data_IF_925982029677
#
_entry.id   IF_925982029677
#
_cell.length_a   1.000
_cell.length_b   1.000
_cell.length_c   1.000
_cell.angle_alpha   90.00
_cell.angle_beta   90.00
_cell.angle_gamma   90.00
#
_symmetry.space_group_name_H-M   'P 1'
#
loop_
_entity.id
_entity.type
_entity.pdbx_description
1 polymer ?
#
# COMPACT_ATOMS: atom_id res chain seq x y z
N UNK A 1 3.98 -66.30 36.00
CA UNK A 1 4.12 -64.84 35.16
C UNK A 1 3.84 -65.24 33.77
N UNK A 2 2.46 -63.94 34.22
CA UNK A 2 2.06 -63.74 32.45
C UNK A 2 2.22 -62.23 31.84
N UNK A 3 3.21 -61.95 31.23
CA UNK A 3 3.04 -60.54 30.92
C UNK A 3 1.77 -60.26 30.16
N UNK A 4 1.38 -59.26 30.33
CA UNK A 4 0.37 -58.34 29.61
C UNK A 4 1.20 -57.10 28.82
N UNK A 5 0.84 -57.46 27.40
CA UNK A 5 1.19 -56.40 26.45
C UNK A 5 -0.13 -55.26 26.38
N UNK A 6 0.72 -53.99 26.60
CA UNK A 6 -0.65 -53.03 26.85
C UNK A 6 -0.20 -52.82 25.34
N UNK A 7 -1.06 -52.59 24.08
CA UNK A 7 -1.22 -51.91 23.35
C UNK A 7 -1.93 -50.36 23.24
N UNK A 8 -0.74 -49.43 23.08
CA UNK A 8 -1.12 -47.88 23.45
C UNK A 8 -1.34 -47.80 21.87
N UNK A 9 -2.93 -47.07 21.85
CA UNK A 9 -3.68 -46.69 20.56
C UNK A 9 -3.25 -44.87 20.83
N UNK A 10 -2.27 -44.41 19.65
CA UNK A 10 -2.31 -43.07 19.58
C UNK A 10 -3.90 -42.70 18.89
N UNK A 11 -4.66 -42.43 19.61
CA UNK A 11 -5.70 -41.19 18.81
C UNK A 11 -5.27 -39.84 18.23
N UNK A 12 -4.18 -39.88 17.03
CA UNK A 12 -4.11 -38.52 16.31
C UNK A 12 -5.53 -37.79 16.07
N UNK A 13 -5.66 -37.52 16.52
CA UNK A 13 -6.72 -35.77 16.42
C UNK A 13 -5.91 -35.07 15.16
N UNK A 14 -6.71 -35.01 14.03
CA UNK A 14 -6.49 -34.50 12.93
C UNK A 14 -7.30 -33.47 13.19
N UNK A 15 -7.14 -32.12 13.90
CA UNK A 15 -6.98 -30.68 13.72
C UNK A 15 -7.17 -30.47 12.16
N UNK A 16 -8.45 -30.58 11.07
CA UNK A 16 -8.70 -29.65 10.25
C UNK A 16 -8.13 -28.14 10.53
N UNK A 17 -7.41 -27.64 10.47
CA UNK A 17 -7.02 -26.44 10.15
C UNK A 17 -7.50 -26.28 9.09
N UNK A 18 -8.94 -25.20 9.36
CA UNK A 18 -9.55 -24.31 8.31
C UNK A 18 -8.65 -23.82 7.25
N UNK A 19 -8.35 -24.13 6.29
CA UNK A 19 -7.18 -23.71 5.28
C UNK A 19 -7.79 -22.19 5.13
N UNK A 20 -7.18 -21.19 5.55
CA UNK A 20 -7.42 -19.75 5.68
C UNK A 20 -8.02 -19.76 3.72
N UNK A 21 -9.18 -18.86 3.88
CA UNK A 21 -8.99 -18.66 2.32
C UNK A 21 -8.29 -17.68 1.63
N UNK A 22 -7.18 -18.31 0.69
CA UNK A 22 -6.28 -17.29 0.49
C UNK A 22 -6.11 -16.14 -0.25
N UNK A 23 -7.27 -15.85 -1.33
CA UNK A 23 -7.72 -15.13 -1.34
C UNK A 23 -8.95 -14.61 -1.39
N UNK A 24 -9.53 -14.44 -0.25
CA UNK A 24 -10.86 -13.89 -0.45
C UNK A 24 -11.97 -12.94 -0.41
N UNK A 25 -11.30 -11.70 -1.20
CA UNK A 25 -11.87 -10.86 -2.25
C UNK A 25 -12.34 -11.47 -4.05
N UNK A 26 -11.37 -12.68 -4.01
CA UNK A 26 -11.91 -13.52 -5.35
C UNK A 26 -12.84 -14.17 -5.26
N UNK A 27 -13.58 -13.59 -6.33
CA UNK A 27 -15.06 -14.89 -6.68
C UNK A 27 -14.12 -16.41 -7.34
N UNK A 28 -14.45 -17.68 -6.85
CA UNK A 28 -14.19 -18.90 -6.71
C UNK A 28 -14.41 -18.86 -8.50
N UNK A 29 -13.47 -19.09 -9.36
CA UNK A 29 -13.55 -18.71 -10.78
C UNK A 29 -12.17 -19.38 -11.34
N UNK A 30 -11.89 -19.49 -12.90
CA UNK A 30 -10.66 -19.69 -13.19
C UNK A 30 -9.21 -18.71 -13.00
N UNK A 31 -9.81 -17.15 -12.40
CA UNK A 31 -9.00 -16.81 -12.13
C UNK A 31 -7.80 -17.03 -11.15
N UNK A 32 -8.87 -16.81 -10.33
CA UNK A 32 -8.59 -17.09 -8.79
C UNK A 32 -7.72 -18.92 -8.82
N UNK A 33 -8.04 -19.79 -9.35
CA UNK A 33 -8.07 -20.96 -9.37
C UNK A 33 -6.01 -21.18 -10.30
N UNK A 34 -6.04 -20.28 -11.06
CA UNK A 34 -5.04 -20.18 -12.23
C UNK A 34 -3.49 -19.97 -10.78
N UNK A 35 -3.87 -18.67 -9.91
CA UNK A 35 -2.83 -18.12 -9.42
C UNK A 35 -2.42 -18.97 -8.30
N UNK A 36 -4.11 -19.91 -7.68
CA UNK A 36 -3.09 -20.83 -6.66
C UNK A 36 -2.71 -22.09 -7.01
N UNK A 37 -2.91 -22.28 -8.13
CA UNK A 37 -2.49 -24.15 -8.99
C UNK A 37 -1.12 -23.21 -9.25
N UNK A 38 -0.80 -22.25 -9.49
CA UNK A 38 0.36 -22.06 -10.45
C UNK A 38 1.14 -22.09 -8.86
N UNK A 39 1.29 -21.07 -8.03
CA UNK A 39 1.71 -21.22 -6.50
C UNK A 39 2.06 -22.48 -6.05
N UNK A 40 1.04 -23.39 -6.07
CA UNK A 40 0.99 -24.55 -5.59
C UNK A 40 2.43 -25.47 -6.10
N UNK A 41 2.11 -25.38 -7.46
CA UNK A 41 2.88 -26.11 -8.52
C UNK A 41 4.35 -25.59 -8.36
N UNK A 42 5.26 -24.45 -7.67
CA UNK A 42 6.05 -23.94 -8.04
C UNK A 42 6.54 -23.87 -6.72
N UNK A 43 5.78 -24.25 -5.14
CA UNK A 43 6.52 -24.06 -3.91
C UNK A 43 6.21 -25.55 -2.81
N UNK A 44 5.39 -26.28 -3.89
CA UNK A 44 5.75 -27.88 -3.09
C UNK A 44 6.74 -28.47 -3.48
N UNK A 45 7.32 -28.59 -2.31
CA UNK A 45 8.63 -29.95 -2.44
C UNK A 45 9.17 -30.94 -2.76
N UNK A 46 8.28 -31.58 -3.17
CA UNK A 46 7.93 -32.77 -4.02
C UNK A 46 7.07 -32.54 -5.37
N UNK A 47 6.98 -31.60 -6.07
CA UNK A 47 6.87 -30.82 -7.46
C UNK A 47 7.99 -30.87 -8.23
N UNK A 48 7.92 -31.62 -9.39
CA UNK A 48 9.12 -31.40 -10.59
C UNK A 48 9.49 -30.16 -10.66
N UNK A 49 8.34 -29.12 -10.78
CA UNK A 49 8.07 -27.79 -11.15
C UNK A 49 8.50 -26.56 -9.79
N UNK A 50 9.09 -27.66 -8.78
CA UNK A 50 9.61 -26.85 -7.80
C UNK A 50 10.71 -25.46 -8.21
N UNK A 51 10.44 -24.62 -7.65
CA UNK A 51 11.66 -23.19 -7.66
C UNK A 51 11.54 -22.89 -6.45
N UNK A 52 13.15 -22.69 -6.54
CA UNK A 52 13.67 -22.62 -5.11
C UNK A 52 13.86 -20.98 -4.69
N UNK A 53 13.44 -20.33 -3.02
CA UNK A 53 12.72 -19.02 -2.67
C UNK A 53 13.81 -18.13 -3.19
N UNK A 54 14.79 -18.03 -3.89
CA UNK A 54 15.28 -17.30 -4.18
C UNK A 54 15.50 -16.35 -5.96
N UNK A 55 14.30 -17.58 -6.44
CA UNK A 55 14.40 -17.45 -7.75
C UNK A 55 13.11 -17.31 -7.42
N UNK A 56 12.10 -17.37 -6.87
CA UNK A 56 10.57 -17.20 -6.80
C UNK A 56 9.97 -15.50 -6.39
N UNK A 57 10.25 -14.65 -7.69
CA UNK A 57 10.43 -13.45 -8.37
C UNK A 57 9.14 -12.89 -8.82
N UNK A 58 8.11 -12.13 -8.34
CA UNK A 58 6.61 -11.49 -8.62
C UNK A 58 7.05 -10.69 -9.12
N UNK A 59 6.84 -9.65 -10.53
CA UNK A 59 7.04 -8.36 -10.97
C UNK A 59 5.00 -7.57 -11.10
N UNK A 60 4.96 -6.77 -10.58
CA UNK A 60 3.67 -6.11 -11.01
C UNK A 60 3.48 -4.52 -11.39
N UNK A 61 2.77 -4.25 -12.32
CA UNK A 61 2.71 -2.72 -12.91
C UNK A 61 2.30 -2.28 -11.77
N UNK A 62 1.92 -1.07 -11.21
CA UNK A 62 1.13 -0.05 -10.54
C UNK A 62 0.20 -0.11 -10.76
N UNK A 63 -0.44 1.34 -11.91
CA UNK A 63 -1.44 1.82 -12.36
C UNK A 63 -2.15 1.33 -13.23
N UNK A 64 -3.74 0.63 -12.92
CA UNK A 64 -4.42 0.00 -13.10
C UNK A 64 -3.99 -1.28 -12.73
N UNK A 65 -2.90 -2.33 -11.73
CA UNK A 65 -2.63 -3.25 -12.05
C UNK A 65 -2.87 -3.13 -10.09
N UNK A 66 -2.25 -2.55 -9.46
CA UNK A 66 -2.58 -2.79 -8.18
C UNK A 66 -3.65 -1.13 -7.60
N UNK A 67 -4.04 -0.26 -8.33
CA UNK A 67 -4.79 0.60 -8.09
C UNK A 67 -5.27 1.37 -8.96
N UNK A 68 -6.04 2.02 -8.92
CA UNK A 68 -7.21 3.00 -9.73
C UNK A 68 -6.18 3.85 -10.74
N UNK A 69 -5.73 3.80 -12.46
CA UNK A 69 -5.48 4.91 -12.94
C UNK A 69 -6.38 6.22 -13.50
N UNK A 70 -7.80 5.84 -13.32
CA UNK A 70 -8.69 6.51 -14.58
C UNK A 70 -9.05 7.70 -12.93
N UNK A 71 -9.10 9.28 -13.29
CA UNK A 71 -9.09 9.26 -15.01
C UNK A 71 -8.21 9.76 -15.22
N UNK A 72 -7.33 9.58 -14.67
CA UNK A 72 -5.74 9.93 -14.40
C UNK A 72 -5.05 9.51 -13.88
N UNK A 73 -3.41 8.97 -14.45
CA UNK A 73 -2.39 8.12 -13.70
C UNK A 73 -2.43 8.91 -12.39
N UNK A 74 -1.90 8.76 -11.14
CA UNK A 74 -2.00 8.93 -9.52
C UNK A 74 -0.76 10.55 -9.83
N UNK A 75 0.23 10.06 -10.54
CA UNK A 75 1.25 10.94 -10.60
C UNK A 75 1.04 11.98 -11.81
N UNK A 76 0.57 11.88 -12.31
CA UNK A 76 -0.20 12.85 -13.09
C UNK A 76 -0.94 13.63 -12.39
N UNK A 77 -2.09 13.31 -11.37
CA UNK A 77 -2.76 14.65 -10.46
C UNK A 77 -2.19 14.89 -9.61
N UNK A 78 -1.01 14.26 -8.86
CA UNK A 78 -0.08 14.68 -8.12
C UNK A 78 0.61 16.38 -8.99
N UNK A 79 0.86 15.67 -10.41
CA UNK A 79 2.00 17.53 -10.90
C UNK A 79 1.00 18.08 -11.18
N UNK A 80 -0.06 18.07 -11.73
CA UNK A 80 -1.52 19.01 -11.67
C UNK A 80 -1.05 19.53 -10.72
N UNK A 81 -1.76 18.92 -9.50
CA UNK A 81 -1.71 19.80 -8.22
C UNK A 81 -0.79 20.55 -8.00
N UNK A 82 0.66 20.13 -7.93
CA UNK A 82 2.02 20.65 -7.63
C UNK A 82 1.90 22.07 -8.98
N UNK A 83 1.36 21.92 -9.97
CA UNK A 83 1.72 23.03 -10.82
C UNK A 83 0.72 24.13 -10.23
N UNK A 84 -0.76 23.62 -9.84
CA UNK A 84 -1.41 24.72 -8.97
C UNK A 84 -1.17 25.50 -8.13
N UNK A 85 -0.38 24.72 -7.19
CA UNK A 85 0.07 25.16 -6.20
C UNK A 85 1.59 25.67 -6.45
N UNK A 86 2.13 25.76 -7.13
CA UNK A 86 3.42 26.83 -7.90
C UNK A 86 3.28 27.99 -8.64
N UNK A 87 1.88 27.96 -9.12
CA UNK A 87 1.50 28.82 -10.61
C UNK A 87 1.49 30.27 -9.84
N UNK A 88 1.36 30.62 -8.32
CA UNK A 88 1.16 31.86 -8.11
C UNK A 88 2.57 32.50 -8.22
N UNK A 89 3.43 31.76 -7.68
CA UNK A 89 5.29 32.12 -8.04
C UNK A 89 5.60 31.95 -8.84
N UNK A 90 5.10 30.87 -9.62
CA UNK A 90 5.68 30.96 -11.45
C UNK A 90 4.60 31.24 -12.67
N UNK A 91 3.97 32.47 -12.54
CA UNK A 91 3.14 33.08 -12.93
C UNK A 91 3.28 32.72 -14.77
N UNK A 92 4.67 32.47 -15.04
CA UNK A 92 5.10 32.57 -16.92
C UNK A 92 4.71 30.61 -17.26
N UNK A 93 4.43 29.62 -15.85
CA UNK A 93 4.14 28.62 -16.82
C UNK A 93 2.47 28.48 -17.18
N UNK A 94 1.68 29.47 -17.09
CA UNK A 94 0.14 29.33 -17.90
C UNK A 94 0.28 29.79 -19.05
N UNK A 95 1.61 30.41 -19.88
CA UNK A 95 1.50 30.37 -21.34
C UNK A 95 2.54 28.87 -21.53
N UNK A 96 2.96 28.23 -20.59
CA UNK A 96 3.15 26.77 -21.17
C UNK A 96 2.71 25.84 -21.37
N UNK A 97 2.48 25.37 -23.34
CA UNK A 97 1.43 24.55 -23.82
C UNK A 97 1.26 23.37 -22.60
N UNK A 98 2.35 22.29 -22.08
CA UNK A 98 1.78 21.45 -21.32
C UNK A 98 1.42 21.51 -20.29
N UNK A 99 1.75 22.61 -19.31
CA UNK A 99 0.63 23.26 -18.39
C UNK A 99 -0.60 23.37 -18.80
N UNK A 100 -1.13 24.19 -19.89
CA UNK A 100 -2.55 24.58 -20.12
C UNK A 100 -2.95 22.71 -20.36
N UNK A 101 -2.34 22.20 -21.55
CA UNK A 101 -2.56 20.77 -22.00
C UNK A 101 -3.15 19.73 -20.74
N UNK A 102 -2.54 19.70 -19.53
CA UNK A 102 -2.66 19.09 -18.23
C UNK A 102 -3.90 20.01 -17.59
N UNK A 103 -4.25 21.02 -17.57
CA UNK A 103 -5.16 21.91 -16.63
C UNK A 103 -6.27 21.52 -18.05
N UNK A 104 -6.33 21.25 -18.67
CA UNK A 104 -7.54 20.89 -19.50
C UNK A 104 -7.74 19.69 -19.95
N UNK A 105 -7.21 18.99 -19.07
CA UNK A 105 -7.14 17.36 -19.05
C UNK A 105 -7.24 16.98 -20.55
N UNK A 106 -5.90 17.52 -21.52
CA UNK A 106 -6.03 16.89 -22.70
C UNK A 106 -4.85 16.48 -22.57
N UNK A 107 -5.20 15.00 -21.99
CA UNK A 107 -3.56 13.94 -22.00
C UNK A 107 -3.17 13.24 -23.01
N UNK A 108 -3.66 13.20 -24.31
CA UNK A 108 -3.40 12.64 -25.47
C UNK A 108 -2.86 13.70 -25.98
N UNK A 109 -2.56 14.85 -25.90
CA UNK A 109 -1.40 16.18 -26.06
C UNK A 109 -0.24 15.72 -25.57
N UNK A 110 -0.21 15.35 -24.06
CA UNK A 110 0.51 15.34 -23.33
C UNK A 110 2.00 14.06 -23.80
N UNK A 111 0.95 13.10 -24.38
CA UNK A 111 2.04 11.80 -24.89
C UNK A 111 2.34 12.11 -26.27
N UNK A 112 1.76 13.43 -26.66
CA UNK A 112 2.49 13.26 -28.34
C UNK A 112 3.62 13.77 -28.27
N UNK A 113 4.55 13.46 -29.30
CA UNK A 113 5.75 13.48 -29.49
C UNK A 113 7.09 12.66 -28.35
N UNK A 114 6.90 11.84 -28.28
CA UNK A 114 7.42 10.77 -27.53
C UNK A 114 7.44 11.51 -26.00
N UNK A 115 6.34 11.54 -25.66
CA UNK A 115 6.01 12.15 -24.11
C UNK A 115 6.65 13.38 -23.94
N UNK A 116 6.65 14.28 -24.93
CA UNK A 116 7.59 15.63 -24.52
C UNK A 116 6.71 16.07 -23.57
N UNK A 117 5.18 16.34 -23.80
CA UNK A 117 4.67 17.16 -22.46
C UNK A 117 4.88 16.61 -21.08
N UNK A 118 4.47 15.66 -20.83
CA UNK A 118 4.64 14.78 -19.74
C UNK A 118 6.03 15.36 -19.17
N UNK A 119 6.95 14.68 -19.62
CA UNK A 119 8.89 14.98 -19.52
C UNK A 119 8.55 16.31 -18.86
N UNK A 120 8.73 17.27 -19.42
CA UNK A 120 8.37 19.17 -19.49
C UNK A 120 7.34 19.06 -18.07
N UNK A 121 6.56 18.27 -17.82
CA UNK A 121 5.19 18.71 -16.66
C UNK A 121 6.31 18.16 -15.34
N UNK A 122 7.03 17.17 -15.92
CA UNK A 122 7.64 16.43 -14.69
C UNK A 122 9.41 17.60 -14.36
N UNK A 123 9.44 17.51 -15.28
CA UNK A 123 10.90 18.76 -15.62
C UNK A 123 10.44 19.72 -14.25
N UNK A 124 9.07 20.29 -14.42
CA UNK A 124 9.04 21.76 -13.59
C UNK A 124 8.19 21.06 -12.44
N UNK A 125 7.82 20.36 -12.08
CA UNK A 125 7.56 19.52 -10.79
C UNK A 125 8.06 18.75 -9.85
N UNK A 126 9.53 17.98 -10.78
CA UNK A 126 9.88 17.09 -10.08
C UNK A 126 11.84 16.75 -9.48
N UNK A 127 12.19 17.66 -10.57
CA UNK A 127 13.53 18.09 -10.66
C UNK A 127 13.80 19.58 -10.30
N UNK A 128 15.39 19.53 -10.00
CA UNK A 128 15.98 20.50 -9.23
C UNK A 128 15.91 20.54 -7.14
N UNK A 129 15.30 19.75 -7.04
CA UNK A 129 14.96 19.73 -5.42
C UNK A 129 15.91 18.40 -5.61
N UNK A 130 16.10 18.14 -3.86
CA UNK A 130 16.43 16.73 -3.00
C UNK A 130 15.15 15.87 -3.30
N UNK A 131 15.60 14.63 -3.57
CA UNK A 131 14.77 13.52 -2.84
C UNK A 131 13.80 13.85 -1.24
N UNK A 132 14.21 14.16 -0.34
CA UNK A 132 13.59 14.23 0.85
C UNK A 132 12.51 15.17 0.66
N UNK A 133 12.94 16.52 0.22
CA UNK A 133 11.57 17.28 -0.64
C UNK A 133 10.63 17.23 -1.52
N UNK A 134 10.49 16.05 -2.70
CA UNK A 134 10.66 15.52 -2.98
C UNK A 134 9.06 14.43 -2.57
N UNK A 135 9.74 13.66 -1.36
CA UNK A 135 9.30 12.77 -1.04
C UNK A 135 8.25 13.53 -0.29
N UNK A 136 8.69 14.68 0.89
CA UNK A 136 7.75 15.63 1.65
C UNK A 136 6.47 15.63 0.59
N UNK A 137 6.56 16.29 -0.73
CA UNK A 137 5.49 16.99 -1.46
C UNK A 137 4.63 16.01 -1.80
N UNK A 138 4.70 14.61 -2.27
CA UNK A 138 4.21 13.28 -2.62
C UNK A 138 3.05 12.87 -1.07
N UNK A 139 4.16 12.83 -0.27
CA UNK A 139 3.18 12.88 0.98
C UNK A 139 1.90 13.59 1.18
N UNK A 140 2.20 14.53 1.54
CA UNK A 140 1.28 15.77 1.66
C UNK A 140 0.35 15.80 0.57
N UNK A 141 0.88 15.51 -0.36
CA UNK A 141 -0.66 15.00 -1.72
C UNK A 141 -1.36 13.83 -1.24
N UNK A 142 -0.58 13.07 -0.60
CA UNK A 142 -1.40 11.54 -0.63
C UNK A 142 -2.62 12.04 0.78
N UNK A 143 -2.24 12.59 1.37
CA UNK A 143 -2.72 13.11 2.55
C UNK A 143 -3.80 13.79 2.22
N UNK A 144 -3.79 15.00 1.44
CA UNK A 144 -4.96 16.06 1.29
C UNK A 144 -5.56 15.67 0.12
N UNK A 145 -5.02 15.18 -1.15
CA UNK A 145 -6.30 14.98 -2.34
C UNK A 145 -6.48 13.91 -2.58
N UNK A 146 -7.64 14.00 -2.89
CA UNK A 146 -8.85 13.51 -2.88
C UNK A 146 -8.99 12.80 -4.26
N UNK A 147 -9.91 11.46 -4.97
CA UNK A 147 -9.95 10.84 -6.14
C UNK A 147 -11.13 11.38 -6.84
N UNK A 148 -11.45 11.90 -7.69
CA UNK A 148 -12.46 12.87 -8.11
C UNK A 148 -13.90 12.45 -8.05
N UNK A 149 -13.89 11.41 -8.45
CA UNK A 149 -15.09 10.05 -9.07
C UNK A 149 -15.25 9.56 -7.14
N UNK A 150 -14.53 9.39 -6.07
CA UNK A 150 -14.47 7.95 -5.41
C UNK A 150 -14.60 9.48 -3.93
N UNK A 151 -14.32 10.57 -4.01
CA UNK A 151 -13.94 11.37 -2.96
C UNK A 151 -13.44 10.79 -1.74
N UNK A 152 -12.59 9.88 -1.98
CA UNK A 152 -11.64 9.49 -0.81
C UNK A 152 -9.77 9.55 -1.30
N UNK A 153 -9.31 9.46 -0.34
CA UNK A 153 -7.39 9.48 0.11
C UNK A 153 -7.20 8.66 -1.47
N UNK A 154 -6.34 9.03 -2.60
CA UNK A 154 -5.59 7.77 -3.43
C UNK A 154 -5.43 6.47 -3.08
N UNK A 155 -5.10 6.46 -1.08
CA UNK A 155 -4.53 5.40 -0.40
C UNK A 155 -5.96 4.57 -0.41
N UNK A 156 -7.31 4.71 -0.91
CA UNK A 156 -8.56 4.19 -0.80
C UNK A 156 -8.71 3.33 -2.42
N UNK A 157 -8.32 3.86 -3.56
CA UNK A 157 -8.32 3.48 -4.46
C UNK A 157 -7.34 2.51 -5.26
N UNK A 158 -6.86 1.62 -4.25
CA UNK A 158 -5.92 0.60 -4.19
C UNK A 158 -6.66 -0.85 -4.72
N UNK A 159 -6.06 -1.77 -5.37
CA UNK A 159 -7.29 -2.89 -5.35
C UNK A 159 -6.87 -4.24 -4.53
N UNK A 160 -8.52 -4.28 -3.50
CA UNK A 160 -8.25 -5.09 -2.37
C UNK A 160 -7.90 -6.74 -2.84
N UNK A 161 -8.55 -7.04 -3.74
CA UNK A 161 -8.03 -8.59 -4.32
C UNK A 161 -6.62 -8.39 -4.73
N UNK A 162 -5.66 -7.39 -5.03
CA UNK A 162 -4.27 -7.22 -5.73
C UNK A 162 -3.30 -7.41 -4.24
N UNK A 163 -3.61 -6.99 -3.34
CA UNK A 163 -3.53 -6.62 -1.77
C UNK A 163 -3.28 -8.44 -1.58
N UNK A 164 -4.18 -9.01 -1.21
CA UNK A 164 -4.44 -10.50 -0.56
C UNK A 164 -3.87 -11.07 -1.58
N UNK A 165 -3.28 -10.88 -3.11
CA UNK A 165 -2.11 -11.49 -3.87
C UNK A 165 -1.01 -11.24 -3.65
N UNK A 166 -1.01 -10.04 -3.54
CA UNK A 166 0.61 -9.65 -2.66
C UNK A 166 1.04 -10.64 -1.80
N UNK A 167 -0.21 -10.68 -0.29
CA UNK A 167 0.28 -11.35 0.54
C UNK A 167 0.83 -13.14 0.70
N UNK A 168 -0.29 -13.13 -0.24
CA UNK A 168 -0.60 -14.40 -0.78
C UNK A 168 0.73 -15.25 -1.46
N UNK A 169 1.13 -14.18 -2.09
CA UNK A 169 2.27 -14.76 -2.73
C UNK A 169 4.07 -14.57 -1.46
N UNK A 170 3.83 -13.45 -1.06
CA UNK A 170 4.67 -13.27 0.14
C UNK A 170 4.59 -14.56 1.27
N UNK A 171 3.54 -14.83 1.53
CA UNK A 171 3.69 -16.16 2.54
C UNK A 171 3.94 -17.14 1.82
N UNK A 172 3.74 -17.35 0.41
CA UNK A 172 4.46 -18.30 -0.10
C UNK A 172 6.20 -18.27 -0.67
N UNK A 173 6.85 -17.66 -0.18
CA UNK A 173 8.11 -16.80 -0.50
C UNK A 173 8.53 -16.04 -1.47
N UNK A 174 7.84 -15.65 -2.36
CA UNK A 174 8.02 -15.12 -2.91
C UNK A 174 8.30 -13.52 -3.32
N UNK A 175 8.98 -13.28 -3.58
CA UNK A 175 9.62 -11.48 -3.97
C UNK A 175 8.65 -10.87 -4.53
N UNK A 176 8.20 -9.61 -4.23
CA UNK A 176 7.20 -8.66 -5.13
C UNK A 176 7.80 -7.38 -5.27
N UNK A 177 8.00 -7.91 -6.58
CA UNK A 177 8.41 -6.35 -7.15
C UNK A 177 7.10 -5.46 -7.77
N UNK A 178 7.48 -4.05 -8.11
CA UNK A 178 6.81 -3.23 -8.67
C UNK A 178 8.04 -2.66 -9.83
N UNK A 179 7.03 -3.04 -11.28
CA UNK A 179 7.93 -2.42 -12.45
C UNK A 179 6.78 -1.61 -12.86
N UNK A 180 7.04 -0.32 -13.09
CA UNK A 180 5.89 0.68 -13.35
C UNK A 180 6.70 1.62 -14.38
N UNK A 181 5.83 2.39 -15.42
CA UNK A 181 6.22 3.24 -16.24
C UNK A 181 6.03 4.69 -15.30
N UNK A 182 5.18 4.87 -14.34
CA UNK A 182 5.00 6.06 -13.35
C UNK A 182 6.51 5.92 -12.67
N UNK A 183 7.14 7.31 -12.04
CA UNK A 183 8.11 7.55 -11.40
C UNK A 183 8.30 6.44 -10.26
N UNK A 184 9.61 5.84 -10.15
CA UNK A 184 9.83 5.31 -9.19
C UNK A 184 10.23 5.88 -7.81
N UNK A 185 10.27 7.07 -7.95
CA UNK A 185 10.35 7.79 -6.38
C UNK A 185 9.52 8.59 -5.99
N UNK A 186 8.26 8.39 -6.45
CA UNK A 186 7.11 8.81 -6.35
C UNK A 186 5.94 7.27 -5.90
N UNK A 187 6.51 6.59 -6.43
CA UNK A 187 5.87 4.99 -5.55
C UNK A 187 6.29 4.55 -4.39
N UNK A 188 7.68 5.29 -4.12
CA UNK A 188 8.59 5.08 -2.94
C UNK A 188 8.55 5.43 -1.93
N UNK A 189 7.28 6.52 -1.71
CA UNK A 189 6.92 6.89 -0.64
C UNK A 189 5.76 6.02 -0.27
N UNK A 190 5.10 5.97 -0.76
CA UNK A 190 3.84 5.01 -0.09
C UNK A 190 3.33 3.51 -0.12
N UNK A 191 4.49 2.92 -1.44
CA UNK A 191 3.96 1.58 -1.46
C UNK A 191 4.44 0.39 -1.02
N UNK A 192 5.70 0.85 0.51
CA UNK A 192 5.43 -0.03 1.72
C UNK A 192 4.76 -0.19 2.23
N UNK A 193 3.94 0.66 2.89
CA UNK A 193 2.97 1.22 3.38
C UNK A 193 1.68 0.48 3.24
N UNK A 194 1.85 0.68 2.18
CA UNK A 194 0.77 0.55 0.82
C UNK A 194 0.13 -1.34 0.96
N UNK A 195 1.40 -1.69 -0.05
CA UNK A 195 1.34 -2.80 -0.28
C UNK A 195 2.11 -3.98 -0.09
N UNK A 196 3.55 -3.30 1.32
CA UNK A 196 4.21 -4.00 1.59
C UNK A 196 5.86 -4.52 0.83
N UNK A 197 5.48 -3.86 -0.03
CA UNK A 197 6.94 -3.76 -1.02
C UNK A 197 7.85 -2.32 -0.72
N UNK A 198 8.85 -3.20 -0.26
CA UNK A 198 9.33 -2.12 -0.01
C UNK A 198 10.55 -1.10 -0.91
N UNK A 199 11.25 -0.20 -0.58
CA UNK A 199 12.01 0.95 -1.82
C UNK A 199 12.68 0.50 -2.54
N UNK A 200 13.49 -0.64 -2.49
CA UNK A 200 14.69 -1.54 -2.77
C UNK A 200 13.80 -2.65 -4.07
N UNK A 201 12.61 -2.61 -4.02
CA UNK A 201 11.84 -3.65 -4.78
C UNK A 201 10.73 -2.68 -5.83
N UNK A 202 11.12 -1.61 -5.86
CA UNK A 202 10.27 -0.66 -6.98
C UNK A 202 11.30 -0.41 -7.98
N UNK A 203 10.89 -0.74 -9.17
CA UNK A 203 11.47 0.04 -10.00
C UNK A 203 10.69 0.29 -11.01
N UNK A 204 10.91 2.18 -11.25
CA UNK A 204 9.74 2.31 -12.48
C UNK A 204 10.67 3.81 -12.93
N UNK A 205 10.21 4.59 -13.91
CA UNK A 205 10.76 6.02 -14.81
C UNK A 205 11.40 6.44 -13.91
N UNK A 206 12.85 6.68 -14.17
CA UNK A 206 14.17 8.02 -13.17
C UNK A 206 14.81 8.50 -14.25
N UNK A 207 15.17 9.94 -13.36
CA UNK A 207 16.21 10.82 -13.86
C UNK A 207 17.65 10.08 -13.23
N UNK A 208 18.72 10.87 -13.42
CA UNK A 208 19.93 10.94 -12.77
C UNK A 208 19.42 11.68 -11.51
N UNK A 209 20.15 10.80 -10.46
CA UNK A 209 20.62 12.08 -8.87
C UNK A 209 22.03 12.54 -9.30
N UNK A 210 22.23 13.74 -9.20
CA UNK A 210 23.56 14.80 -9.19
C UNK A 210 23.65 14.78 -7.78
N UNK A 211 25.42 14.49 -7.15
CA UNK A 211 25.71 14.35 -6.06
C UNK A 211 26.71 15.57 -5.93
N UNK A 212 26.56 16.22 -4.55
CA UNK A 212 27.54 17.84 -4.65
C UNK A 212 27.30 17.54 -2.69
N UNK A 213 28.29 18.41 -2.76
CA UNK A 213 28.74 19.06 -1.51
C UNK A 213 28.69 20.51 -1.57
N UNK A 214 27.57 20.56 -0.64
CA UNK A 214 26.81 22.24 0.03
C UNK A 214 26.75 22.76 0.66
N UNK A 215 27.88 23.67 1.39
CA UNK A 215 27.96 24.04 2.52
C UNK A 215 28.58 22.78 3.32
N UNK A 216 29.38 21.89 2.79
CA UNK A 216 30.03 20.75 3.30
C UNK A 216 29.04 19.80 3.61
N UNK A 217 27.75 19.61 3.20
CA UNK A 217 27.02 18.43 3.26
C UNK A 217 26.65 18.10 2.14
N UNK A 218 26.64 16.14 2.15
CA UNK A 218 26.27 15.71 0.93
C UNK A 218 24.85 15.99 0.57
N UNK A 219 24.99 16.32 -0.63
CA UNK A 219 23.36 16.26 -1.09
C UNK A 219 22.68 15.84 -2.21
N UNK A 220 22.24 15.33 -2.59
CA UNK A 220 21.59 14.59 -3.70
C UNK A 220 20.48 15.47 -4.45
N UNK A 221 20.58 15.97 -6.09
CA UNK A 221 19.57 16.58 -6.08
C UNK A 221 18.69 16.05 -7.52
N UNK A 222 17.22 15.58 -7.70
CA UNK A 222 16.49 14.81 -8.68
C UNK A 222 17.04 15.70 -9.88
N UNK A 223 17.37 15.26 -11.22
CA UNK A 223 17.76 16.06 -12.37
C UNK A 223 16.77 14.91 -13.48
N UNK A 224 16.79 15.24 -14.72
CA UNK A 224 16.19 15.03 -15.69
C UNK A 224 17.02 14.40 -16.99
N UNK A 225 18.38 14.12 -16.63
CA UNK A 225 19.56 13.71 -16.71
C UNK A 225 19.46 12.14 -17.19
N UNK A 226 19.38 12.26 -18.35
CA UNK A 226 19.47 10.26 -18.98
C UNK A 226 18.12 9.61 -18.41
N UNK A 227 17.03 10.66 -18.51
CA UNK A 227 15.56 9.75 -18.44
C UNK A 227 15.24 8.30 -18.69
N UNK A 228 15.26 7.55 -18.02
CA UNK A 228 15.10 6.18 -18.18
C UNK A 228 13.35 6.39 -18.01
N UNK A 229 12.75 5.40 -19.33
CA UNK A 229 11.51 4.92 -18.86
C UNK A 229 10.91 3.91 -18.88
N UNK A 230 10.32 3.60 -17.82
CA UNK A 230 10.17 2.29 -17.22
C UNK A 230 8.89 1.57 -17.84
N UNK A 231 8.69 1.51 -19.58
CA UNK A 231 7.01 1.34 -19.91
C UNK A 231 7.59 0.41 -21.22
N UNK A 232 6.54 -0.40 -21.52
CA UNK A 232 7.02 -1.33 -22.63
C UNK A 232 8.05 -2.31 -22.74
N UNK A 233 8.68 -1.79 -24.09
CA UNK A 233 10.18 -2.78 -23.63
C UNK A 233 10.86 -1.81 -22.65
N UNK A 234 11.02 -1.01 -21.96
CA UNK A 234 11.70 -0.54 -20.74
C UNK A 234 11.65 -1.54 -19.78
N UNK A 235 10.45 -2.29 -19.58
CA UNK A 235 10.53 -3.00 -18.32
C UNK A 235 11.14 -4.58 -18.65
N UNK A 236 11.55 -5.27 -19.63
CA UNK A 236 12.30 -6.15 -19.45
C UNK A 236 13.28 -6.06 -19.19
N UNK A 237 14.36 -4.66 -19.66
CA UNK A 237 15.00 -4.18 -19.61
C UNK A 237 15.65 -3.82 -17.93
N UNK A 238 14.80 -3.41 -17.44
CA UNK A 238 14.74 -2.65 -16.28
C UNK A 238 15.07 -3.95 -15.16
N UNK A 239 14.12 -4.90 -15.13
CA UNK A 239 14.07 -6.14 -14.53
C UNK A 239 15.37 -6.82 -14.85
N UNK A 240 15.74 -7.25 -16.39
CA UNK A 240 17.53 -7.24 -15.87
C UNK A 240 18.34 -6.74 -15.31
N UNK A 241 18.36 -5.61 -15.62
CA UNK A 241 19.47 -4.58 -14.93
C UNK A 241 19.07 -4.44 -13.65
N UNK A 242 18.17 -4.59 -12.91
CA UNK A 242 17.80 -4.26 -11.35
C UNK A 242 17.70 -5.75 -10.45
N UNK A 243 17.15 -6.53 -10.71
CA UNK A 243 16.52 -7.36 -10.52
C UNK A 243 17.50 -8.71 -10.52
N UNK A 244 18.29 -8.74 -11.83
CA UNK A 244 18.98 -9.65 -12.54
C UNK A 244 18.86 -11.63 -12.51
N UNK A 245 17.32 -11.06 -12.27
CA UNK A 245 16.93 -12.58 -12.61
C UNK A 245 16.09 -12.23 -13.39
N UNK A 246 14.89 -13.40 -14.35
CA UNK A 246 14.02 -13.39 -14.67
C UNK A 246 12.75 -13.64 -13.88
N UNK A 247 12.20 -13.39 -13.83
CA UNK A 247 10.69 -13.02 -12.92
C UNK A 247 10.09 -14.77 -13.34
N UNK A 248 9.41 -15.29 -12.67
CA UNK A 248 8.49 -16.55 -12.93
C UNK A 248 7.11 -15.72 -12.78
N UNK A 249 6.56 -14.53 -12.20
CA UNK A 249 4.92 -14.37 -11.99
C UNK A 249 4.93 -12.67 -12.37
N UNK A 250 4.07 -12.46 -13.51
CA UNK A 250 4.31 -10.89 -13.84
C UNK A 250 2.18 -10.96 -13.96
N UNK A 251 2.15 -9.28 -13.34
CA UNK A 251 0.59 -8.96 -13.24
C UNK A 251 0.67 -7.42 -13.99
N UNK A 252 -0.15 -7.46 -14.97
CA UNK A 252 -0.10 -5.97 -16.02
C UNK A 252 -1.73 -5.47 -16.31
N UNK A 253 -2.01 -4.85 -16.68
CA UNK A 253 -3.69 -4.38 -17.30
C UNK A 253 -3.59 -3.65 -18.69
N UNK A 254 -1.94 -3.54 -19.15
CA UNK A 254 -2.28 -2.45 -20.40
C UNK A 254 -1.17 -3.55 -21.56
N UNK A 255 -1.47 -2.67 -22.59
CA UNK A 255 -0.51 -2.97 -23.83
C UNK A 255 1.24 -2.26 -23.43
N UNK A 256 0.84 -1.89 -22.44
CA UNK A 256 2.68 -1.21 -22.01
C UNK A 256 3.14 -2.74 -21.10
N UNK A 257 2.45 -3.54 -20.77
CA UNK A 257 2.96 -4.62 -19.92
C UNK A 257 3.43 -5.68 -20.67
N UNK A 258 2.98 -5.64 -21.92
CA UNK A 258 3.38 -7.04 -22.80
C UNK A 258 4.28 -7.34 -23.26
N UNK A 259 5.32 -6.49 -23.25
CA UNK A 259 6.90 -6.98 -22.98
C UNK A 259 7.15 -7.59 -21.57
N UNK A 260 7.07 -7.13 -20.95
CA UNK A 260 7.34 -7.59 -19.26
C UNK A 260 6.43 -8.96 -19.19
N UNK A 261 5.53 -9.19 -19.60
CA UNK A 261 4.66 -10.32 -19.73
C UNK A 261 5.08 -11.41 -20.63
N UNK A 262 5.89 -11.38 -22.12
CA UNK A 262 6.49 -11.81 -22.86
C UNK A 262 7.92 -12.24 -22.68
N UNK A 263 8.47 -11.66 -21.88
CA UNK A 263 10.13 -11.63 -21.40
C UNK A 263 9.75 -12.57 -19.97
N UNK A 264 8.42 -12.37 -18.80
CA UNK A 264 8.45 -13.60 -18.27
C UNK A 264 7.68 -14.86 -18.42
N UNK A 265 7.09 -14.81 -19.47
CA UNK A 265 6.74 -15.84 -19.43
C UNK A 265 6.79 -17.22 -20.84
N UNK A 266 7.57 -16.74 -21.84
CA UNK A 266 8.19 -16.63 -23.52
C UNK A 266 8.93 -17.81 -23.02
N UNK A 267 9.19 -19.12 -23.01
CA UNK A 267 10.86 -19.56 -23.01
C UNK A 267 11.43 -19.54 -21.58
N UNK A 268 10.73 -19.10 -20.94
CA UNK A 268 11.26 -19.25 -19.43
C UNK A 268 12.01 -20.56 -18.57
N UNK A 269 12.80 -20.72 -18.30
CA UNK A 269 13.76 -21.88 -17.63
C UNK A 269 12.50 -22.35 -16.56
N UNK A 270 11.96 -21.48 -15.92
CA UNK A 270 10.98 -22.16 -15.08
C UNK A 270 9.45 -22.05 -15.14
N UNK A 271 8.88 -23.11 -14.62
CA UNK A 271 7.22 -22.74 -14.80
C UNK A 271 6.98 -21.12 -14.63
N UNK A 272 6.04 -20.57 -15.41
CA UNK A 272 6.07 -18.80 -15.59
C UNK A 272 4.91 -18.75 -15.37
N UNK A 273 3.78 -17.88 -14.85
CA UNK A 273 2.50 -17.39 -14.98
C UNK A 273 2.84 -15.84 -15.26
N UNK A 274 1.70 -15.40 -16.02
CA UNK A 274 1.08 -13.50 -16.40
C UNK A 274 -0.13 -14.03 -16.28
N UNK A 275 -0.95 -12.62 -15.71
CA UNK A 275 -1.99 -12.24 -15.29
C UNK A 275 -2.42 -10.88 -15.59
N UNK A 276 -3.40 -10.49 -16.48
CA UNK A 276 -4.13 -9.24 -16.97
C UNK A 276 -5.24 -9.29 -16.10
N UNK A 277 -4.77 -7.77 -15.41
CA UNK A 277 -6.11 -7.06 -15.20
C UNK A 277 -7.04 -6.19 -16.08
N UNK A 278 -8.27 -6.85 -16.15
CA UNK A 278 -9.33 -6.40 -17.18
C UNK A 278 -10.34 -5.36 -16.54
N UNK A 279 -10.40 -4.57 -16.63
CA UNK A 279 -11.47 -3.21 -16.56
C UNK A 279 -12.36 -2.99 -17.18
N UNK A 280 -13.02 -4.34 -16.47
CA UNK A 280 -14.98 -4.73 -17.28
C UNK A 280 -15.75 -3.90 -16.05
N UNK A 281 -15.89 -3.38 -15.17
CA UNK A 281 -16.54 -2.75 -13.99
C UNK A 281 -16.73 -1.08 -13.91
N UNK A 282 -17.41 -0.95 -14.63
CA UNK A 282 -18.00 0.48 -15.17
C UNK A 282 -18.40 1.43 -13.92
N UNK A 283 -19.17 0.04 -12.69
CA UNK A 283 -20.18 0.28 -11.14
C UNK A 283 -19.02 1.12 -10.27
N UNK A 284 -18.56 0.03 -9.96
CA UNK A 284 -17.64 0.14 -8.84
C UNK A 284 -16.30 0.40 -9.14
N UNK A 285 -16.38 0.46 -10.39
CA UNK A 285 -14.33 0.59 -10.95
C UNK A 285 -15.04 1.74 -12.10
N UNK A 286 -13.89 1.64 -13.28
CA UNK A 286 -14.04 2.21 -14.13
C UNK A 286 -14.10 0.92 -15.91
N UNK A 287 -14.35 1.17 -16.51
CA UNK A 287 -15.03 -0.04 -17.81
C UNK A 287 -13.67 0.81 -18.72
N UNK A 288 -12.75 0.13 -19.29
CA UNK A 288 -12.21 0.85 -20.47
C UNK A 288 -11.04 -0.49 -20.69
N UNK A 289 -11.10 -0.45 -22.80
CA UNK A 289 -9.76 -1.49 -22.74
C UNK A 289 -8.76 -0.71 -24.14
N UNK A 290 -9.27 -0.87 -25.18
CA UNK A 290 -9.17 -0.09 -26.34
C UNK A 290 -8.84 1.17 -26.67
N UNK A 291 -10.23 1.84 -26.20
CA UNK A 291 -9.82 3.35 -26.68
C UNK A 291 -9.98 4.43 -25.44
N UNK A 292 -9.33 3.95 -24.05
CA UNK A 292 -9.31 4.77 -22.40
C UNK A 292 -9.08 6.31 -23.10
N UNK A 293 -10.01 6.93 -22.75
CA UNK A 293 -9.19 8.36 -22.86
C UNK A 293 -8.07 8.84 -22.09
N UNK A 294 -7.54 8.38 -21.19
CA UNK A 294 -6.30 8.59 -21.13
C UNK A 294 -5.19 7.55 -20.88
N UNK A 295 -5.13 6.46 -19.88
CA UNK A 295 -4.27 5.45 -19.94
C UNK A 295 -4.60 4.00 -19.72
N UNK A 296 -4.24 3.25 -19.61
CA UNK A 296 -4.24 1.72 -19.56
C UNK A 296 -4.75 1.10 -21.01
N UNK A 297 -4.74 0.99 -22.01
CA UNK A 297 -4.62 0.68 -23.08
C UNK A 297 -4.49 -0.47 -23.35
N UNK A 298 -5.38 -1.68 -23.60
CA UNK A 298 -5.43 -3.14 -23.39
C UNK A 298 -5.91 -3.41 -25.03
N UNK A 299 -5.32 -3.92 -25.66
CA UNK A 299 -5.01 -4.46 -27.30
C UNK A 299 -4.62 -5.47 -27.28
N UNK A 300 -3.40 -5.16 -27.79
CA UNK A 300 -2.17 -6.06 -28.13
C UNK A 300 -1.60 -7.08 -27.17
N UNK A 301 -1.83 -7.07 -26.01
CA UNK A 301 -1.57 -7.98 -25.09
C UNK A 301 -2.82 -8.99 -24.52
N UNK A 302 -3.96 -7.79 -24.76
CA UNK A 302 -5.19 -9.44 -24.37
C UNK A 302 -5.77 -10.07 -25.73
N UNK A 303 -5.56 -9.54 -27.10
CA UNK A 303 -5.36 -10.18 -28.10
C UNK A 303 -4.18 -11.50 -28.12
N UNK A 304 -2.96 -11.48 -27.71
CA UNK A 304 -1.90 -12.64 -26.91
C UNK A 304 -2.28 -13.35 -26.23
N UNK A 305 -2.70 -12.94 -25.15
CA UNK A 305 -3.12 -13.31 -23.84
C UNK A 305 -3.70 -15.05 -24.00
N UNK A 306 -4.45 -15.75 -25.04
CA UNK A 306 -5.19 -16.91 -24.99
C UNK A 306 -4.19 -17.80 -26.23
N UNK A 307 -3.10 -17.24 -26.59
CA UNK A 307 -2.02 -17.85 -27.06
C UNK A 307 -0.65 -18.17 -26.53
N UNK A 308 -0.59 -17.13 -25.39
CA UNK A 308 0.39 -17.44 -24.72
C UNK A 308 0.33 -18.02 -23.11
N UNK A 309 -1.06 -17.99 -23.15
CA UNK A 309 -1.91 -18.47 -21.45
C UNK A 309 -1.63 -17.47 -20.38
N UNK A 310 -2.11 -16.55 -21.01
CA UNK A 310 -1.71 -15.55 -19.82
C UNK A 310 -3.54 -15.77 -19.57
N UNK A 311 -3.60 -14.95 -17.86
CA UNK A 311 -5.17 -15.35 -17.02
C UNK A 311 -5.71 -14.29 -17.49
N UNK A 312 -6.81 -14.00 -18.04
CA UNK A 312 -7.80 -12.53 -18.22
C UNK A 312 -8.19 -12.57 -16.56
N UNK A 313 -8.10 -11.17 -15.89
CA UNK A 313 -9.30 -11.26 -15.33
C UNK A 313 -10.64 -10.28 -15.53
N UNK A 314 -11.28 -10.81 -15.32
CA UNK A 314 -12.73 -9.82 -15.86
C UNK A 314 -13.36 -8.93 -14.25
N UNK A 315 -12.70 -8.07 -14.03
CA UNK A 315 -13.20 -7.49 -12.67
C UNK A 315 -14.08 -7.27 -12.44
N UNK A 316 -15.33 -7.45 -13.40
CA UNK A 316 -16.64 -7.41 -12.68
C UNK A 316 -17.10 -8.91 -12.08
N UNK A 317 -16.21 -10.23 -12.60
CA UNK A 317 -16.96 -11.19 -12.34
C UNK A 317 -15.94 -11.54 -11.06
N UNK A 318 -14.90 -11.66 -11.28
CA UNK A 318 -13.77 -11.62 -10.72
C UNK A 318 -13.48 -11.83 -9.39
N UNK A 319 -14.04 -10.64 -9.01
CA UNK A 319 -13.38 -9.31 -7.78
C UNK A 319 -15.01 -9.68 -6.84
N UNK A 320 -14.76 -9.65 -5.82
CA UNK A 320 -16.31 -9.76 -4.98
C UNK A 320 -15.89 -8.24 -4.08
N UNK A 321 -14.98 -7.47 -4.12
CA UNK A 321 -14.61 -6.52 -4.04
C UNK A 321 -13.49 -5.52 -4.38
N UNK A 322 -13.93 -4.63 -5.12
CA UNK A 322 -12.46 -3.80 -5.54
C UNK A 322 -11.34 -3.10 -5.18
N UNK A 323 -12.11 -2.21 -4.06
CA UNK A 323 -11.06 -1.20 -3.35
C UNK A 323 -11.44 -1.49 -1.52
N UNK A 324 -10.84 -1.74 -0.69
CA UNK A 324 -10.89 -1.77 0.80
C UNK A 324 -12.09 -1.05 1.41
N UNK A 325 -12.73 -1.83 2.45
CA UNK A 325 -13.46 -0.80 3.47
C UNK A 325 -12.98 0.61 3.37
N UNK A 326 -14.11 1.38 3.22
CA UNK A 326 -13.75 2.65 3.82
C UNK A 326 -13.44 2.69 5.23
N UNK A 327 -14.04 1.81 6.21
CA UNK A 327 -13.81 2.08 7.59
C UNK A 327 -12.77 1.59 8.44
N UNK A 328 -11.43 0.83 7.30
CA UNK A 328 -9.79 0.35 7.74
C UNK A 328 -9.05 1.36 7.77
N UNK A 329 -9.45 2.82 7.21
CA UNK A 329 -8.16 3.93 7.54
C UNK A 329 -7.80 4.17 8.96
N UNK A 330 -9.21 4.00 9.69
CA UNK A 330 -9.50 4.37 11.45
C UNK A 330 -8.15 3.39 12.19
N UNK A 331 -9.09 2.28 11.13
CA UNK A 331 -7.67 1.41 11.76
C UNK A 331 -6.24 1.22 12.02
N UNK A 332 -6.12 1.19 10.73
CA UNK A 332 -4.68 1.34 10.22
C UNK A 332 -3.68 2.18 10.64
N UNK A 333 -4.41 3.47 10.41
CA UNK A 333 -3.49 5.05 11.16
C UNK A 333 -3.15 4.06 12.75
N UNK A 334 -4.15 4.06 13.29
CA UNK A 334 -3.93 4.07 14.88
C UNK A 334 -3.13 2.42 15.36
N UNK A 335 -2.95 1.44 14.02
CA UNK A 335 -2.07 0.33 14.31
C UNK A 335 -0.44 0.86 14.89
N UNK A 336 0.04 0.12 15.62
CA UNK A 336 0.97 0.47 16.58
C UNK A 336 1.05 0.67 18.03
N UNK A 337 2.31 0.92 18.70
CA UNK A 337 2.35 1.76 19.63
C UNK A 337 2.64 3.06 19.86
N UNK A 338 1.62 3.22 21.38
CA UNK A 338 1.47 5.48 21.31
C UNK A 338 1.60 5.37 22.44
N UNK A 339 2.41 6.32 22.90
CA UNK A 339 2.59 6.85 24.14
C UNK A 339 1.76 7.99 24.69
N UNK A 340 0.86 7.53 26.08
CA UNK A 340 -0.29 8.66 26.50
C UNK A 340 0.48 9.79 26.84
N UNK A 341 0.75 11.30 26.65
CA UNK A 341 1.15 12.43 27.10
C UNK A 341 0.28 13.28 28.17
N UNK A 342 -0.91 13.44 27.60
CA UNK A 342 -2.18 14.06 28.71
C UNK A 342 -3.32 12.98 28.81
N UNK A 343 -3.61 13.02 30.05
CA UNK A 343 -5.29 12.49 30.51
C UNK A 343 -5.76 13.98 31.39
N UNK A 344 -7.24 13.82 30.48
CA UNK A 344 -8.28 14.43 31.02
C UNK A 344 -8.45 14.38 32.74
N UNK A 345 -8.46 15.31 33.27
CA UNK A 345 -9.42 15.45 35.26
C UNK A 345 -10.29 15.85 35.09
N UNK A 346 -11.29 15.54 35.89
CA UNK A 346 -12.82 15.88 35.65
C UNK A 346 -12.80 17.34 36.50
N UNK A 347 -12.08 18.01 36.93
CA UNK A 347 -11.96 19.09 37.33
C UNK A 347 -10.86 20.45 37.34
N UNK A 348 -10.26 20.36 36.34
CA UNK A 348 -8.95 20.87 36.27
C UNK A 348 -8.27 21.36 34.46
N UNK A 349 -9.06 20.46 34.24
CA UNK A 349 -8.56 20.05 32.60
C UNK A 349 -7.69 19.02 32.27
N UNK A 350 -6.24 18.62 31.28
CA UNK A 350 -5.88 18.22 31.38
C UNK A 350 -4.43 18.10 31.79
N UNK A 351 -3.88 16.98 32.75
CA UNK A 351 -2.89 16.47 33.50
C UNK A 351 -1.71 15.59 32.61
N UNK A 352 -0.18 15.84 32.18
CA UNK A 352 0.67 15.06 31.73
C UNK A 352 1.10 14.13 32.72
N UNK A 353 1.10 12.90 31.91
CA UNK A 353 1.60 11.71 32.67
C UNK A 353 3.01 11.96 33.22
N UNK A 354 3.62 11.20 34.16
CA UNK A 354 4.77 10.99 34.99
C UNK A 354 5.93 10.50 34.00
N UNK A 355 6.91 11.45 33.49
CA UNK A 355 7.42 11.01 31.96
C UNK A 355 8.20 9.87 32.44
N UNK A 356 8.96 9.34 34.01
CA UNK A 356 9.49 7.86 33.84
C UNK A 356 8.38 6.57 34.33
N UNK A 357 7.39 7.03 34.37
CA UNK A 357 6.16 5.72 34.37
C UNK A 357 5.46 5.97 33.08
N UNK A 358 5.67 5.84 31.88
CA UNK A 358 5.11 5.56 30.71
C UNK A 358 3.72 4.88 30.99
N UNK A 359 2.86 5.59 30.23
CA UNK A 359 1.78 4.88 30.19
C UNK A 359 1.58 4.15 28.71
N UNK A 360 1.47 3.63 28.33
CA UNK A 360 1.39 2.90 27.00
C UNK A 360 -0.19 2.19 26.48
N UNK A 361 -0.49 2.99 24.61
CA UNK A 361 -1.47 1.90 24.28
C UNK A 361 -0.96 1.32 22.81
N UNK A 362 -0.98 0.33 22.95
CA UNK A 362 -0.66 -0.51 21.38
C UNK A 362 -1.83 -1.46 20.80
N UNK A 363 -2.12 -0.85 19.89
CA UNK A 363 -3.06 -1.08 18.89
C UNK A 363 -2.77 -2.37 18.12
N UNK A 364 -2.96 -3.76 17.44
CA UNK A 364 -2.98 -4.84 16.89
C UNK A 364 -4.28 -5.07 15.88
N UNK A 365 -3.51 -5.35 14.81
CA UNK A 365 -4.89 -5.44 13.50
C UNK A 365 -5.62 -6.62 13.77
N UNK A 366 -5.66 -7.45 14.75
CA UNK A 366 -6.81 -8.21 14.82
C UNK A 366 -7.97 -7.49 16.44
N UNK A 367 -7.96 -6.56 16.01
CA UNK A 367 -8.58 -5.35 17.09
C UNK A 367 -8.61 -5.82 18.59
N UNK A 368 -7.48 -6.51 18.95
CA UNK A 368 -6.94 -5.93 21.07
C UNK A 368 -6.52 -4.86 20.57
N UNK A 369 -6.26 -3.56 22.30
CA UNK A 369 -5.61 -3.28 22.32
C UNK A 369 -4.86 -3.50 23.78
N UNK A 370 -3.62 -3.34 23.98
CA UNK A 370 -3.31 -3.88 25.21
C UNK A 370 -1.70 -2.39 25.52
N UNK A 371 -1.51 -2.80 26.68
CA UNK A 371 -0.59 -1.81 27.18
C UNK A 371 -0.22 -1.84 29.07
N UNK A 372 0.68 -0.71 29.18
CA UNK A 372 0.91 -0.43 30.40
C UNK A 372 0.33 0.52 30.80
N UNK A 373 -0.65 0.95 32.21
CA UNK A 373 -1.02 1.76 33.14
C UNK A 373 -0.06 2.67 33.58
N UNK A 374 1.20 2.27 33.84
CA UNK A 374 2.12 2.98 34.42
C UNK A 374 2.52 2.24 35.35
N UNK A 375 1.63 1.15 36.00
CA UNK A 375 1.66 0.19 37.62
C UNK A 375 1.09 -1.11 36.92
N UNK A 376 0.17 -0.91 35.99
CA UNK A 376 -0.06 -2.45 35.56
C UNK A 376 -0.16 -2.57 34.37
N UNK A 377 -0.08 -4.37 33.68
CA UNK A 377 -0.40 -4.59 32.63
C UNK A 377 -1.93 -4.46 32.01
N UNK A 378 -2.43 -3.84 31.12
CA UNK A 378 -4.00 -4.22 30.54
C UNK A 378 -3.73 -5.11 28.85
N UNK A 379 -5.14 -5.30 29.22
CA UNK A 379 -5.49 -5.60 27.58
C UNK A 379 -7.26 -5.99 27.04
N UNK A 380 -7.82 -5.26 25.95
CA UNK A 380 -9.27 -5.83 26.08
C UNK A 380 -9.03 -5.60 24.64
N UNK A 381 -10.42 -5.44 23.94
CA UNK A 381 -10.88 -5.24 22.52
C UNK A 381 -11.08 -4.32 22.81
N UNK A 382 -10.86 -3.30 21.06
CA UNK A 382 -10.89 -2.16 20.40
C UNK A 382 -12.19 -2.42 19.47
N UNK A 383 -12.80 -1.25 19.10
CA UNK A 383 -13.52 -1.20 17.40
C UNK A 383 -13.12 -0.30 16.77
N UNK A 384 -12.85 -0.24 15.74
CA UNK A 384 -12.89 1.99 14.77
C UNK A 384 -14.13 1.14 13.84
N UNK A 385 -14.86 2.39 13.73
CA UNK A 385 -15.74 2.87 12.68
C UNK A 385 -15.75 3.99 12.00
N UNK A 386 -15.27 4.67 11.48
CA UNK A 386 -14.48 5.52 10.45
C UNK A 386 -13.42 6.22 11.91
N UNK A 387 -14.39 7.27 12.24
CA UNK A 387 -13.83 7.87 13.50
C UNK A 387 -13.85 7.88 14.76
N UNK A 388 -14.42 6.91 14.57
CA UNK A 388 -15.75 6.67 16.15
C UNK A 388 -14.12 5.11 16.78
N UNK A 389 -14.13 5.77 17.96
CA UNK A 389 -13.16 4.55 18.51
C UNK A 389 -13.54 4.12 20.19
N UNK A 390 -14.14 2.97 19.97
CA UNK A 390 -14.61 2.58 21.09
C UNK A 390 -14.09 1.62 21.63
N UNK A 391 -13.85 1.11 23.77
CA UNK A 391 -13.08 -0.03 23.85
C UNK A 391 -14.14 -0.89 24.24
N UNK A 392 -13.75 -1.90 24.68
CA UNK A 392 -14.66 -2.87 25.20
C UNK A 392 -13.95 -3.39 26.86
N UNK A 393 -14.67 -4.23 27.63
CA UNK A 393 -14.14 -3.87 28.97
C UNK A 393 -12.78 -4.91 29.49
N UNK A 394 -11.66 -3.41 30.07
CA UNK A 394 -10.48 -3.92 29.90
C UNK A 394 -10.14 -5.27 31.05
N UNK A 395 -9.62 -5.73 30.87
CA UNK A 395 -8.75 -6.85 32.04
C UNK A 395 -7.37 -6.01 32.21
N UNK A 396 -6.95 -5.76 33.58
CA UNK A 396 -5.83 -5.16 34.67
C UNK A 396 -5.09 -6.52 35.03
N UNK A 397 -3.78 -6.34 35.20
CA UNK A 397 -3.46 -7.30 36.46
C UNK A 397 -3.10 -6.42 37.78
N UNK A 398 -3.01 -6.48 38.78
CA UNK A 398 -3.29 -6.18 40.24
C UNK A 398 -1.82 -6.08 41.17
N UNK A 399 -1.26 -5.16 40.70
CA UNK A 399 0.08 -4.63 40.80
C UNK A 399 -0.23 -3.48 42.17
N UNK A 400 0.19 -3.28 43.29
CA UNK A 400 0.16 -2.18 44.08
C UNK A 400 1.15 -1.12 43.43
N UNK A 401 0.92 0.18 43.67
CA UNK A 401 2.53 1.09 43.11
C UNK A 401 2.28 2.24 43.94
N UNK A 402 3.23 3.16 44.17
CA UNK A 402 2.90 4.74 44.72
C UNK A 402 1.68 5.32 44.47
N UNK A 403 1.03 5.94 45.74
CA UNK A 403 -0.29 6.48 45.23
C UNK A 403 -0.38 7.45 43.99
N UNK A 404 0.93 8.46 43.32
CA UNK A 404 0.83 8.98 42.11
C UNK A 404 0.30 8.80 41.15
N UNK A 405 1.08 7.16 40.99
CA UNK A 405 1.06 6.17 40.03
C UNK A 405 -0.33 5.34 39.66
N UNK A 406 -0.51 5.18 40.97
CA UNK A 406 -2.12 4.58 41.05
C UNK A 406 -3.19 5.43 40.86
N UNK A 407 -2.84 7.03 41.19
CA UNK A 407 -4.08 8.21 40.48
C UNK A 407 -3.34 8.14 39.01
N UNK A 408 -2.68 8.11 38.38
CA UNK A 408 -2.50 8.02 36.93
C UNK A 408 -2.96 7.08 36.10
N UNK A 409 -2.87 5.84 37.11
CA UNK A 409 -3.67 4.74 36.10
C UNK A 409 -5.02 4.66 36.42
N UNK A 410 -5.66 5.22 37.83
CA UNK A 410 -6.91 5.03 37.69
C UNK A 410 -7.42 6.32 36.88
N UNK A 411 -7.01 7.57 36.08
CA UNK A 411 -7.06 8.49 35.28
C UNK A 411 -7.29 8.19 33.97
N UNK A 412 -6.54 7.44 33.77
CA UNK A 412 -6.09 6.18 32.25
C UNK A 412 -7.81 5.75 32.00
N UNK A 413 -7.68 4.51 33.37
CA UNK A 413 -8.85 3.63 32.91
C UNK A 413 -10.24 4.39 32.95
N UNK A 414 -10.27 5.36 33.73
CA UNK A 414 -11.35 6.28 33.41
C UNK A 414 -11.73 6.64 32.13
N UNK A 415 -10.37 7.27 31.76
CA UNK A 415 -10.05 7.68 30.60
C UNK A 415 -10.81 7.54 29.18
N UNK A 416 -10.06 6.32 29.32
CA UNK A 416 -10.22 5.13 28.25
C UNK A 416 -11.50 4.36 27.57
N UNK A 417 -12.70 4.31 28.83
CA UNK A 417 -13.97 3.93 28.84
C UNK A 417 -14.70 5.16 28.58
N UNK A 418 -14.01 6.83 28.33
CA UNK A 418 -14.92 7.63 27.62
C UNK A 418 -14.55 7.90 26.50
N UNK A 419 -13.67 7.16 25.55
CA UNK A 419 -13.27 7.67 24.65
C UNK A 419 -15.18 7.55 23.35
N UNK A 420 -15.36 7.86 22.62
CA UNK A 420 -16.23 7.68 21.36
C UNK A 420 -15.63 7.82 20.24
N UNK A 421 -14.66 9.14 20.24
CA UNK A 421 -13.88 9.41 18.56
C UNK A 421 -12.38 9.87 18.89
N UNK A 422 -11.69 9.62 17.68
CA UNK A 422 -10.49 9.91 17.89
C UNK A 422 -10.15 11.37 16.36
N UNK A 423 -9.05 11.83 16.27
CA UNK A 423 -8.41 12.75 15.47
C UNK A 423 -7.16 12.85 15.58
N UNK A 424 -6.57 12.40 14.25
CA UNK A 424 -5.30 12.88 14.16
C UNK A 424 -5.05 14.33 14.22
N UNK A 425 -3.43 15.05 15.09
CA UNK A 425 -3.42 16.40 14.86
C UNK A 425 -2.40 16.66 14.36
N UNK A 426 -1.19 17.26 14.70
CA UNK A 426 0.69 16.95 14.15
C UNK A 426 1.13 15.29 14.03
N UNK A 427 1.75 15.12 12.41
CA UNK A 427 2.55 14.05 12.49
C UNK A 427 3.12 13.12 13.68
N UNK A 428 2.30 11.65 13.79
CA UNK A 428 2.41 11.22 14.83
C UNK A 428 1.60 11.65 16.14
N UNK A 429 0.72 12.69 16.25
CA UNK A 429 -0.07 12.86 16.80
C UNK A 429 -1.41 12.23 17.34
N UNK A 430 -2.11 11.29 18.23
CA UNK A 430 -3.95 11.20 17.77
C UNK A 430 -4.42 11.95 19.18
N UNK A 431 -5.44 12.40 18.99
CA UNK A 431 -6.43 13.09 19.98
C UNK A 431 -7.40 11.81 20.55
N UNK A 432 -7.90 11.60 21.45
CA UNK A 432 -9.27 10.97 22.04
C UNK A 432 -10.24 11.68 22.48
N UNK A 433 -11.06 11.28 22.12
CA UNK A 433 -11.98 12.45 22.38
C UNK A 433 -13.72 11.72 23.27
N UNK A 434 -14.42 12.58 23.75
CA UNK A 434 -15.37 11.93 24.45
C UNK A 434 -16.81 12.01 23.28
N UNK A 435 -17.77 11.69 24.01
CA UNK A 435 -19.17 11.94 23.36
C UNK A 435 -19.69 13.21 22.62
N UNK A 436 -19.20 14.37 23.81
CA UNK A 436 -19.35 16.19 23.43
C UNK A 436 -18.01 16.26 23.18
N UNK A 437 -17.24 15.22 22.15
CA UNK A 437 -15.98 16.36 21.24
C UNK A 437 -14.87 16.53 22.90
N UNK A 438 -14.79 16.82 23.43
CA UNK A 438 -13.96 17.28 24.56
C UNK A 438 -12.76 16.41 24.79
N UNK A 439 -11.62 16.41 24.85
CA UNK A 439 -10.55 15.66 24.54
C UNK A 439 -9.96 15.14 26.31
N UNK A 440 -9.95 13.60 26.10
CA UNK A 440 -10.08 12.57 27.07
C UNK A 440 -8.66 12.25 27.24
N UNK A 441 -7.66 12.22 25.63
CA UNK A 441 -6.43 12.11 26.19
C UNK A 441 -5.55 12.61 25.00
N UNK A 442 -4.67 12.80 24.55
CA UNK A 442 -3.23 13.22 23.96
C UNK A 442 -2.43 12.06 23.63
N UNK A 443 -1.91 11.39 22.62
CA UNK A 443 -0.92 10.51 22.46
C UNK A 443 0.02 10.67 21.08
N UNK A 444 1.13 10.11 21.65
CA UNK A 444 2.53 10.52 20.31
C UNK A 444 2.67 8.64 19.82
N UNK A 445 3.42 8.77 18.42
CA UNK A 445 3.59 7.54 18.20
C UNK A 445 4.61 7.03 19.23
N UNK A 446 5.31 5.92 18.98
CA UNK A 446 6.71 5.83 19.71
C UNK A 446 7.34 4.44 18.77
#
# INVERSE_FOLDING_TARGET
MRKFHIVLVMLACIQNASAKNPLPSWNDGQAKQSIITFVDRVTAEDSESFVPVDERIAVFDNDGTLWCEFPLPNQAAFALDEIKRMLPENPEWKDEPAVAGLISGDVASLKADHNAGLIKLLALTHAGITPDTFDSRVENWLQTAKHPRFDCSYRKVIYQPMLELLEYLRTNQFETWIVSGGGQDFMRVFAEETYGIPPQQIIGSYGKLKYELIDGKPMLTKTLDSLFVDDKEGKPVAIAQFIGRRPIACFGNSDGDQAMMEYTTIDNPRPSFGLIVHHTDADREYAYDSNPSSSGKLTTALEAAPQRGWTVVDMKQDWKTVFPDQADEGLSSLIGQWLVEDIAVSDSGNQGVVDRAQTTVQFSADGTASGNTCVNRYSGNFNVDGNKLTFGQLATTRMAGPAALMDQEQRFLKAIETVATYEFGEPGIVHFLDKEANRVMKLSKK
#
